data_IF_961349017190
#
_entry.id   IF_961349017190
#
_cell.length_a   1.000
_cell.length_b   1.000
_cell.length_c   1.000
_cell.angle_alpha   90.00
_cell.angle_beta   90.00
_cell.angle_gamma   90.00
#
_symmetry.space_group_name_H-M   'P 1'
#
loop_
_entity.id
_entity.type
_entity.pdbx_description
1 polymer ?
#
# COMPACT_ATOMS: atom_id res chain seq x y z
N UNK A 1 -15.81 -11.09 7.44
CA UNK A 1 -16.52 -10.49 6.34
C UNK A 1 -16.10 -8.90 5.92
N UNK A 2 -16.01 -8.22 4.88
CA UNK A 2 -15.62 -6.98 4.24
C UNK A 2 -16.86 -6.32 4.17
N UNK A 3 -16.76 -4.98 4.93
CA UNK A 3 -18.04 -4.78 4.52
C UNK A 3 -18.55 -3.57 3.44
N UNK A 4 -17.63 -4.11 2.48
CA UNK A 4 -17.39 -3.07 1.29
C UNK A 4 -16.42 -3.18 0.38
N UNK A 5 -16.52 -2.48 -0.71
CA UNK A 5 -15.45 -2.64 -1.67
C UNK A 5 -14.17 -2.34 -1.29
N UNK A 6 -13.76 -0.91 -0.32
CA UNK A 6 -12.60 -0.87 0.52
C UNK A 6 -12.81 -1.18 1.78
N UNK A 7 -11.37 -2.06 2.13
CA UNK A 7 -11.36 -3.17 3.13
C UNK A 7 -10.74 -2.05 3.95
N UNK A 8 -9.50 -1.87 3.91
CA UNK A 8 -8.38 -0.93 4.92
C UNK A 8 -7.42 -0.28 4.11
N UNK A 9 -6.45 0.20 4.34
CA UNK A 9 -5.14 1.20 4.19
C UNK A 9 -4.28 0.54 4.39
N UNK A 10 -3.47 -0.11 3.74
CA UNK A 10 -2.03 0.04 4.56
C UNK A 10 -1.18 1.36 4.15
N UNK A 11 -0.48 1.87 5.27
CA UNK A 11 0.66 3.30 5.91
C UNK A 11 1.34 2.52 6.25
N UNK A 12 2.86 3.13 6.00
CA UNK A 12 3.89 3.79 6.28
C UNK A 12 4.19 4.45 6.00
N UNK A 13 5.61 4.60 6.81
CA UNK A 13 6.64 5.96 6.83
C UNK A 13 8.01 5.06 6.57
N UNK A 14 9.12 6.29 5.95
CA UNK A 14 10.21 5.95 6.22
C UNK A 14 10.99 7.62 5.60
N UNK A 15 12.05 7.26 5.04
CA UNK A 15 13.02 7.91 4.85
C UNK A 15 12.94 8.64 3.45
N UNK A 16 12.51 8.25 2.89
CA UNK A 16 12.05 8.83 1.37
C UNK A 16 10.58 8.22 0.92
N UNK A 17 10.35 8.18 -0.34
CA UNK A 17 9.00 7.59 -0.97
C UNK A 17 8.84 6.49 -1.42
N UNK A 18 9.91 5.83 -1.86
CA UNK A 18 10.87 4.52 -2.13
C UNK A 18 10.41 3.68 -0.82
N UNK A 19 11.55 4.13 0.16
CA UNK A 19 10.95 3.52 1.50
C UNK A 19 9.43 2.92 2.14
N UNK A 20 8.58 4.21 2.41
CA UNK A 20 7.22 4.06 2.90
C UNK A 20 6.68 3.44 1.61
N UNK A 21 6.50 3.35 0.53
CA UNK A 21 6.04 2.59 -0.57
C UNK A 21 6.36 1.22 -0.36
N UNK A 22 7.82 0.58 -0.31
CA UNK A 22 8.11 -0.90 -0.07
C UNK A 22 7.67 -1.34 1.23
N UNK A 23 7.99 -0.61 2.45
CA UNK A 23 7.25 -1.02 3.73
C UNK A 23 5.35 -1.17 3.32
N UNK A 24 4.85 -0.28 2.71
CA UNK A 24 3.78 -0.09 2.66
C UNK A 24 3.04 -1.25 2.30
N UNK A 25 3.89 -2.09 0.83
CA UNK A 25 3.07 -3.16 0.10
C UNK A 25 3.83 -4.33 1.06
N UNK A 26 4.99 -4.88 1.68
CA UNK A 26 5.80 -5.44 2.52
C UNK A 26 4.22 -5.72 3.77
N UNK A 27 3.73 -4.68 4.14
CA UNK A 27 2.45 -4.83 4.74
C UNK A 27 1.02 -5.51 4.28
N UNK A 28 1.36 -4.92 2.78
CA UNK A 28 -0.28 -5.57 2.20
C UNK A 28 0.12 -7.17 1.73
N UNK A 29 1.14 -7.41 1.52
CA UNK A 29 1.25 -8.99 1.35
C UNK A 29 1.15 -9.84 2.43
N UNK A 30 1.15 -9.14 3.63
CA UNK A 30 0.73 -10.26 5.03
C UNK A 30 -0.57 -10.24 5.42
N UNK A 31 -1.11 -9.89 4.39
CA UNK A 31 -3.30 -9.80 4.86
C UNK A 31 -3.27 -10.62 3.76
N UNK A 32 -4.08 -11.51 4.45
CA UNK A 32 -4.62 -12.68 3.11
C UNK A 32 -6.42 -12.64 3.71
N UNK A 33 -7.24 -12.90 2.47
CA UNK A 33 -8.35 -13.03 2.35
C UNK A 33 -8.96 -13.40 1.41
N UNK A 34 -10.35 -13.94 1.05
CA UNK A 34 -10.72 -14.17 -0.16
C UNK A 34 -11.19 -13.17 -0.83
N UNK A 35 -10.80 -13.03 -2.03
CA UNK A 35 -11.04 -12.02 -3.30
C UNK A 35 -10.29 -10.58 -2.64
N UNK A 36 -9.13 -10.58 -1.99
CA UNK A 36 -8.36 -9.29 -1.82
C UNK A 36 -7.61 -9.16 -3.25
N UNK A 37 -7.65 -8.13 -3.75
CA UNK A 37 -7.00 -7.05 -4.50
C UNK A 37 -6.07 -5.37 -4.04
N UNK A 38 -5.42 -5.30 -4.29
CA UNK A 38 -4.65 -3.41 -4.70
C UNK A 38 -3.70 -3.66 -5.50
N UNK A 39 -3.81 -1.92 -5.47
CA UNK A 39 -2.40 -1.56 -6.75
C UNK A 39 -0.95 -1.83 -6.05
N UNK A 40 -0.32 -2.18 -7.77
CA UNK A 40 1.24 -2.54 -7.16
C UNK A 40 1.87 -1.34 -7.57
N UNK A 41 1.17 0.06 -8.17
CA UNK A 41 1.64 0.97 -8.98
C UNK A 41 1.81 2.26 -8.18
N UNK A 42 0.98 2.62 -6.74
CA UNK A 42 0.93 4.07 -5.94
C UNK A 42 2.63 4.04 -5.81
N UNK A 43 2.87 5.32 -5.94
CA UNK A 43 4.29 5.69 -6.07
C UNK A 43 5.46 5.51 -7.00
N UNK A 44 4.94 4.91 -7.92
CA UNK A 44 6.46 4.29 -8.90
C UNK A 44 6.84 5.43 -9.65
N UNK A 45 6.53 6.51 -9.38
CA UNK A 45 6.87 7.32 -10.33
C UNK A 45 6.55 8.79 -9.62
N UNK A 46 8.07 8.96 -8.56
CA UNK A 46 7.89 9.65 -7.41
C UNK A 46 7.56 11.25 -7.98
N UNK A 47 6.57 12.04 -7.89
CA UNK A 47 6.76 13.20 -7.83
C UNK A 47 7.12 14.19 -6.35
N UNK A 48 8.72 14.36 -6.80
CA UNK A 48 8.78 15.60 -5.77
C UNK A 48 8.16 16.75 -5.60
N UNK A 49 7.81 16.76 -4.81
CA UNK A 49 7.00 17.80 -4.16
C UNK A 49 8.39 19.11 -3.53
N UNK A 50 7.86 19.92 -3.96
CA UNK A 50 8.66 21.04 -3.61
C UNK A 50 8.66 22.19 -2.27
#
# INVERSE_FOLDING_TARGET
VASGGRVMHMVASGENVAQARDRAYAGAERVSFEGRFYRSDIARQEVAVA
#
